data_IF_636816104948
#
_entry.id   IF_636816104948
#
_cell.length_a   1.000
_cell.length_b   1.000
_cell.length_c   1.000
_cell.angle_alpha   90.00
_cell.angle_beta   90.00
_cell.angle_gamma   90.00
#
_symmetry.space_group_name_H-M   'P 1'
#
loop_
_entity.id
_entity.type
_entity.pdbx_description
1 polymer ?
#
# COMPACT_ATOMS: atom_id res chain seq x y z
N UNK A 1 -25.72 13.20 -61.38
CA UNK A 1 -24.83 14.36 -60.61
C UNK A 1 -24.33 13.15 -59.16
N UNK A 2 -23.39 12.21 -58.97
CA UNK A 2 -22.34 11.34 -59.77
C UNK A 2 -21.49 12.25 -60.06
N UNK A 3 -20.53 12.22 -59.88
CA UNK A 3 -18.64 11.84 -60.05
C UNK A 3 -17.80 11.32 -58.61
N UNK A 4 -17.43 10.26 -58.22
CA UNK A 4 -16.61 9.09 -59.68
C UNK A 4 -15.16 9.50 -58.22
N UNK A 5 -14.73 8.21 -57.79
CA UNK A 5 -13.93 7.51 -57.76
C UNK A 5 -12.82 7.24 -58.58
N UNK A 6 -11.43 7.24 -59.14
CA UNK A 6 -10.86 6.15 -58.89
C UNK A 6 -8.70 6.27 -58.55
N UNK A 7 -9.01 4.66 -57.81
CA UNK A 7 -7.64 3.84 -58.01
C UNK A 7 -6.79 4.47 -58.71
N UNK A 8 -5.40 4.13 -58.62
CA UNK A 8 -4.55 3.08 -59.61
C UNK A 8 -3.65 2.41 -58.51
N UNK A 9 -3.07 1.46 -58.93
CA UNK A 9 -2.08 -0.03 -58.39
C UNK A 9 -0.90 0.44 -59.72
N UNK A 10 0.25 -0.32 -59.08
CA UNK A 10 0.90 -0.74 -59.28
C UNK A 10 1.81 -1.54 -58.71
N UNK A 11 1.75 -2.71 -59.84
CA UNK A 11 2.24 -4.38 -58.99
C UNK A 11 3.43 -4.43 -60.23
N UNK A 12 4.60 -5.27 -59.85
CA UNK A 12 5.23 -6.38 -61.15
C UNK A 12 6.54 -6.32 -60.21
N UNK A 13 7.03 -7.25 -59.15
CA UNK A 13 7.36 -8.63 -60.04
C UNK A 13 8.88 -8.60 -60.98
N UNK A 14 9.88 -9.11 -59.87
CA UNK A 14 10.88 -9.93 -60.50
C UNK A 14 11.94 -11.05 -59.44
N UNK A 15 12.07 -12.05 -59.70
CA UNK A 15 12.59 -13.14 -58.77
C UNK A 15 13.91 -14.04 -59.23
N UNK A 16 14.89 -14.20 -58.47
CA UNK A 16 16.20 -15.40 -58.83
C UNK A 16 16.73 -15.83 -57.74
N UNK A 17 16.31 -17.11 -57.05
CA UNK A 17 17.11 -17.93 -56.41
C UNK A 17 19.01 -18.02 -56.64
N UNK A 18 19.52 -18.11 -54.80
CA UNK A 18 20.98 -18.26 -54.78
C UNK A 18 20.47 -19.26 -53.57
N UNK A 19 21.56 -20.75 -53.77
CA UNK A 19 21.47 -21.56 -52.42
C UNK A 19 22.32 -22.00 -52.07
N UNK A 20 22.28 -23.02 -50.86
CA UNK A 20 22.60 -22.96 -49.66
C UNK A 20 24.23 -22.88 -49.22
N UNK A 21 23.41 -22.91 -47.67
CA UNK A 21 24.31 -23.27 -46.32
C UNK A 21 23.80 -23.79 -45.56
N UNK A 22 23.50 -25.15 -44.74
CA UNK A 22 23.11 -25.16 -43.53
C UNK A 22 24.78 -24.99 -42.82
N UNK A 23 24.49 -24.63 -41.49
CA UNK A 23 24.81 -25.13 -40.52
C UNK A 23 24.20 -25.13 -39.13
N UNK A 24 23.98 -26.42 -38.10
CA UNK A 24 24.13 -25.99 -36.76
C UNK A 24 22.58 -25.88 -36.24
N UNK A 25 22.21 -27.13 -35.22
CA UNK A 25 21.32 -27.78 -34.26
C UNK A 25 21.77 -26.35 -33.17
N UNK A 26 19.95 -25.94 -32.80
CA UNK A 26 20.55 -24.74 -31.41
C UNK A 26 19.09 -25.16 -31.04
N UNK A 27 19.24 -25.71 -30.20
CA UNK A 27 17.92 -25.98 -29.01
C UNK A 27 17.71 -24.50 -28.25
N UNK A 28 17.05 -23.58 -28.22
CA UNK A 28 16.61 -22.86 -27.56
C UNK A 28 15.57 -23.74 -26.46
N UNK A 29 16.56 -23.94 -25.13
CA UNK A 29 16.15 -24.11 -24.16
C UNK A 29 15.69 -22.70 -23.83
N UNK A 30 14.27 -23.33 -23.30
CA UNK A 30 13.60 -22.19 -22.59
C UNK A 30 13.96 -21.80 -21.39
N UNK A 31 14.90 -20.72 -20.96
CA UNK A 31 15.38 -20.55 -19.87
C UNK A 31 14.08 -19.76 -18.94
N UNK A 32 13.25 -20.86 -18.28
CA UNK A 32 12.55 -21.28 -16.91
C UNK A 32 13.58 -20.00 -16.02
N UNK A 33 12.94 -19.18 -15.99
CA UNK A 33 13.42 -18.06 -14.90
C UNK A 33 12.22 -18.83 -13.78
N UNK A 34 12.97 -19.24 -13.11
CA UNK A 34 12.38 -20.01 -11.50
C UNK A 34 12.36 -18.60 -10.87
N UNK A 35 11.27 -18.02 -10.88
CA UNK A 35 10.68 -17.02 -10.15
C UNK A 35 11.25 -17.91 -8.19
N UNK A 36 12.10 -17.28 -8.35
CA UNK A 36 12.90 -17.64 -6.84
C UNK A 36 11.83 -17.15 -5.73
N UNK A 37 11.09 -18.49 -4.75
CA UNK A 37 9.66 -18.09 -3.91
C UNK A 37 10.36 -16.95 -2.91
N UNK A 38 10.75 -15.56 -3.11
CA UNK A 38 11.02 -14.83 -2.10
C UNK A 38 10.78 -15.31 -0.23
N UNK A 39 11.25 -15.23 0.05
CA UNK A 39 11.73 -15.50 1.24
C UNK A 39 10.63 -15.25 2.17
N UNK A 40 10.22 -15.59 3.01
CA UNK A 40 8.65 -14.89 3.72
C UNK A 40 9.58 -13.69 4.49
N UNK A 41 8.90 -12.62 4.97
CA UNK A 41 9.40 -11.45 5.50
C UNK A 41 9.93 -11.65 6.85
N UNK A 42 10.66 -11.14 7.53
CA UNK A 42 10.92 -11.83 9.04
C UNK A 42 9.93 -11.03 9.84
N UNK A 43 9.42 -12.67 11.04
CA UNK A 43 8.66 -11.76 12.35
C UNK A 43 9.04 -11.30 12.44
N UNK A 44 7.67 -10.54 13.30
CA UNK A 44 8.13 -9.36 14.48
C UNK A 44 8.65 -7.45 13.74
N UNK A 45 7.68 -7.53 12.47
CA UNK A 45 8.11 -6.56 11.76
C UNK A 45 6.69 -5.58 11.01
N UNK A 46 6.83 -4.77 10.96
CA UNK A 46 5.87 -3.93 10.04
C UNK A 46 6.04 -4.35 8.36
N UNK A 47 4.80 -4.65 8.23
CA UNK A 47 4.82 -4.91 6.25
C UNK A 47 3.74 -3.56 6.04
N UNK A 48 4.23 -3.31 4.96
CA UNK A 48 3.63 -2.25 4.50
C UNK A 48 3.46 -2.26 3.02
N UNK A 49 1.55 -1.94 2.30
CA UNK A 49 2.05 -2.37 0.99
C UNK A 49 1.06 -1.04 0.72
N UNK A 50 1.50 -1.00 -0.76
CA UNK A 50 0.69 -0.47 -1.49
C UNK A 50 -0.09 -1.33 -2.63
N UNK A 51 -1.70 -0.91 -2.32
CA UNK A 51 -2.58 -1.14 -3.35
C UNK A 51 -3.17 -0.86 -4.44
N UNK A 52 -2.47 -1.17 -5.54
CA UNK A 52 -2.63 -0.21 -7.11
C UNK A 52 -3.81 -0.68 -7.77
N UNK A 53 -5.08 -0.71 -7.45
CA UNK A 53 -5.76 -1.09 -8.77
C UNK A 53 -5.46 -1.31 -9.83
N UNK A 54 -6.15 -2.14 -10.67
CA UNK A 54 -5.47 -2.78 -12.33
C UNK A 54 -5.71 -0.99 -13.24
N UNK A 55 -6.79 -0.19 -13.37
CA UNK A 55 -6.51 0.72 -14.14
C UNK A 55 -6.18 2.29 -13.25
N UNK A 56 -5.27 1.97 -12.12
CA UNK A 56 -4.53 2.88 -11.68
C UNK A 56 -2.48 2.57 -12.56
N UNK A 57 -2.42 3.43 -13.18
CA UNK A 57 -1.30 3.57 -13.91
C UNK A 57 0.33 3.32 -12.39
N UNK A 58 1.17 2.62 -12.38
CA UNK A 58 2.58 2.44 -11.75
C UNK A 58 3.16 3.70 -11.83
N UNK A 59 3.34 4.67 -10.48
CA UNK A 59 3.60 5.68 -10.17
C UNK A 59 4.59 5.57 -8.69
N UNK A 60 5.77 5.97 -9.04
CA UNK A 60 6.93 5.54 -7.97
C UNK A 60 6.81 6.28 -6.83
N UNK A 61 6.26 7.42 -7.13
CA UNK A 61 5.69 8.74 -5.87
C UNK A 61 5.25 7.79 -4.62
N UNK A 62 3.79 6.62 -5.09
CA UNK A 62 3.52 6.51 -4.12
C UNK A 62 4.11 5.39 -3.09
N UNK A 63 5.27 4.34 -3.68
CA UNK A 63 5.85 3.40 -2.65
C UNK A 63 6.91 4.61 -2.23
N UNK A 64 7.64 4.98 -2.33
CA UNK A 64 8.47 6.36 -2.37
C UNK A 64 7.74 7.29 -1.16
N UNK A 65 6.95 7.86 -1.50
CA UNK A 65 5.36 8.70 -0.11
C UNK A 65 5.21 7.93 0.75
N UNK A 66 4.84 6.70 0.66
CA UNK A 66 4.50 5.87 1.97
C UNK A 66 5.71 5.25 2.84
N UNK A 67 6.41 4.90 2.06
CA UNK A 67 7.78 4.73 2.82
C UNK A 67 8.59 5.79 3.79
N UNK A 68 8.15 7.01 3.28
CA UNK A 68 8.73 8.66 3.85
C UNK A 68 7.94 8.53 5.14
N UNK A 69 6.74 8.14 5.02
CA UNK A 69 5.57 8.37 5.92
C UNK A 69 5.91 7.43 7.26
N UNK A 70 6.12 6.14 6.60
CA UNK A 70 6.34 5.41 7.88
C UNK A 70 7.90 4.99 8.23
N UNK A 71 9.15 5.74 8.04
CA UNK A 71 10.34 6.19 8.28
C UNK A 71 10.14 7.60 9.45
N UNK A 72 9.06 8.34 9.07
CA UNK A 72 8.58 9.38 10.20
C UNK A 72 7.87 9.07 11.09
N UNK A 73 6.91 8.00 11.04
CA UNK A 73 6.37 7.24 12.08
C UNK A 73 7.29 6.97 12.74
N UNK A 74 8.35 5.74 12.33
CA UNK A 74 8.90 5.18 13.15
C UNK A 74 10.22 5.76 13.90
N UNK A 75 10.34 7.17 13.21
CA UNK A 75 11.35 8.29 14.27
C UNK A 75 10.42 9.00 15.18
N UNK A 76 9.44 8.86 15.00
CA UNK A 76 8.12 9.90 16.23
C UNK A 76 8.10 8.77 17.26
N UNK A 77 7.74 7.36 16.86
CA UNK A 77 7.69 6.48 18.00
C UNK A 77 9.01 6.10 18.85
N UNK A 78 10.06 6.16 17.90
CA UNK A 78 11.66 6.39 18.76
C UNK A 78 11.97 7.99 19.83
N UNK A 79 11.39 8.69 19.26
CA UNK A 79 11.05 9.65 20.25
C UNK A 79 10.28 9.54 21.14
N UNK A 80 8.99 9.03 21.32
CA UNK A 80 8.24 9.15 22.33
C UNK A 80 8.72 8.19 23.21
N UNK A 81 8.92 6.91 22.81
CA UNK A 81 9.24 5.88 23.70
C UNK A 81 10.69 5.45 23.82
N UNK A 82 11.20 5.43 23.29
CA UNK A 82 13.30 5.22 23.55
C UNK A 82 13.27 4.22 22.39
N UNK A 83 12.12 3.27 22.11
CA UNK A 83 12.30 2.09 20.94
C UNK A 83 11.36 2.79 20.09
N UNK A 84 11.21 1.86 18.92
CA UNK A 84 10.66 1.84 18.01
C UNK A 84 10.11 0.23 17.81
N UNK A 85 8.89 0.30 16.24
CA UNK A 85 8.69 -0.76 15.31
C UNK A 85 10.23 -1.08 13.97
N UNK A 86 10.46 -2.60 14.08
CA UNK A 86 11.06 -2.53 12.44
C UNK A 86 10.22 -2.66 11.67
N UNK A 87 10.26 -1.83 10.21
CA UNK A 87 10.55 -1.97 8.99
C UNK A 87 10.92 -2.80 8.48
N UNK A 88 10.09 -3.49 7.53
CA UNK A 88 10.78 -4.61 6.54
C UNK A 88 11.40 -4.10 5.27
N UNK A 89 12.22 -5.10 4.48
CA UNK A 89 12.81 -4.42 2.99
C UNK A 89 12.37 -5.36 2.23
N UNK A 90 11.91 -4.87 1.17
CA UNK A 90 11.55 -3.45 1.27
C UNK A 90 10.86 -2.49 2.23
N UNK A 91 10.52 -1.43 2.07
CA UNK A 91 10.03 -0.86 3.13
C UNK A 91 8.16 -0.95 2.86
N UNK A 92 8.14 -0.62 1.78
CA UNK A 92 6.77 -0.71 0.87
C UNK A 92 6.45 -2.04 -0.17
N UNK A 93 6.02 -2.83 0.50
CA UNK A 93 5.47 -4.05 -0.76
C UNK A 93 4.35 -3.49 -1.59
N UNK A 94 4.68 -3.44 -3.41
CA UNK A 94 3.61 -3.18 -3.89
C UNK A 94 2.61 -4.33 -3.90
N UNK A 95 1.54 -4.33 -4.00
CA UNK A 95 0.91 -5.06 -5.20
C UNK A 95 -0.22 -4.61 -5.81
N UNK A 96 0.04 -5.45 -6.89
CA UNK A 96 -1.51 -5.13 -8.44
C UNK A 96 -2.08 -5.85 -7.46
N UNK A 97 -3.45 -5.06 -7.62
CA UNK A 97 -4.68 -5.29 -7.45
C UNK A 97 -5.38 -6.03 -8.23
N UNK A 98 -6.60 -6.90 -7.69
CA UNK A 98 -6.96 -8.04 -8.69
C UNK A 98 -8.34 -7.31 -9.55
N UNK A 99 -8.72 -5.45 -8.82
CA UNK A 99 -9.91 -5.16 -9.12
C UNK A 99 -9.18 -3.87 -9.92
N UNK A 100 -10.23 -2.83 -10.84
CA UNK A 100 -10.51 -1.63 -10.96
C UNK A 100 -10.60 -1.07 -9.64
N UNK A 101 -10.41 0.64 -9.62
CA UNK A 101 -10.61 1.25 -8.31
C UNK A 101 -12.10 1.35 -8.13
N UNK A 102 -13.03 1.71 -9.14
CA UNK A 102 -13.94 1.56 -9.00
C UNK A 102 -14.80 0.31 -8.29
N UNK A 103 -14.13 -1.10 -8.37
CA UNK A 103 -14.30 -1.74 -7.50
C UNK A 103 -14.19 -1.84 -6.14
N UNK A 104 -13.12 -1.51 -5.61
CA UNK A 104 -12.93 -1.39 -4.29
C UNK A 104 -13.75 -0.08 -3.71
N UNK A 105 -14.29 0.91 -4.39
CA UNK A 105 -14.84 1.92 -3.79
C UNK A 105 -16.74 1.51 -3.77
N UNK A 106 -17.18 1.02 -4.59
CA UNK A 106 -18.60 0.74 -4.80
C UNK A 106 -18.78 -0.95 -4.44
N UNK A 107 -18.26 -1.88 -4.22
CA UNK A 107 -18.20 -3.26 -3.51
C UNK A 107 -18.57 -3.27 -2.35
N UNK A 108 -20.04 -3.40 -1.52
CA UNK A 108 -20.35 -3.30 -0.36
C UNK A 108 -19.50 -4.71 0.57
N UNK A 109 -18.99 -4.53 1.64
CA UNK A 109 -18.29 -5.26 2.24
C UNK A 109 -18.50 -4.47 3.73
N UNK A 110 -18.85 -5.12 5.13
CA UNK A 110 -19.63 -4.49 6.20
C UNK A 110 -20.88 -3.74 5.57
N UNK A 111 -21.14 -3.28 6.83
CA UNK A 111 -22.74 -2.02 7.00
C UNK A 111 -22.69 -0.60 6.72
N UNK A 112 -21.25 -0.17 6.89
CA UNK A 112 -21.40 1.41 5.78
C UNK A 112 -20.37 1.32 4.86
N UNK A 113 -20.81 2.41 3.99
CA UNK A 113 -19.74 2.21 2.65
C UNK A 113 -18.51 2.78 2.93
N UNK A 114 -18.41 3.96 4.50
CA UNK A 114 -17.33 4.40 4.48
C UNK A 114 -15.60 3.34 5.04
N UNK A 115 -16.28 2.19 4.72
CA UNK A 115 -15.31 0.78 5.06
C UNK A 115 -14.74 0.37 3.62
N UNK A 116 -15.77 0.45 2.88
CA UNK A 116 -15.83 -0.54 1.82
C UNK A 116 -14.22 -0.60 1.18
N UNK A 117 -13.59 0.15 0.64
CA UNK A 117 -12.29 0.31 0.51
C UNK A 117 -11.19 -0.33 1.15
N UNK A 118 -11.54 0.11 2.35
CA UNK A 118 -10.62 -0.89 3.66
C UNK A 118 -10.89 -2.24 3.82
N UNK A 119 -11.86 -2.52 3.88
CA UNK A 119 -12.43 -3.99 4.23
C UNK A 119 -12.09 -5.25 2.45
N UNK A 120 -12.06 -4.00 1.80
CA UNK A 120 -12.18 -4.87 0.37
C UNK A 120 -10.33 -5.11 0.22
N UNK A 121 -9.59 -4.10 0.22
CA UNK A 121 -8.02 -4.06 0.24
C UNK A 121 -8.06 -5.38 1.59
N UNK A 122 -8.16 -4.94 2.47
CA UNK A 122 -7.64 -6.26 3.68
C UNK A 122 -7.75 -7.58 3.26
N UNK A 123 -9.46 -8.13 2.82
CA UNK A 123 -9.42 -9.33 2.25
C UNK A 123 -9.04 -9.59 1.37
N UNK A 124 -8.71 -8.71 0.00
CA UNK A 124 -7.52 -9.59 -0.76
C UNK A 124 -5.86 -9.49 -0.17
N UNK A 125 -5.63 -8.22 0.14
CA UNK A 125 -4.27 -8.95 1.09
C UNK A 125 -4.26 -9.92 1.97
N UNK A 126 -5.41 -10.19 2.83
CA UNK A 126 -5.19 -11.55 3.79
C UNK A 126 -5.42 -13.08 2.53
N UNK A 127 -6.24 -12.98 2.01
CA UNK A 127 -6.36 -13.79 0.96
C UNK A 127 -5.28 -14.58 -0.09
N UNK A 128 -4.46 -12.86 -0.75
CA UNK A 128 -3.06 -13.34 -1.54
C UNK A 128 -2.15 -13.47 -0.75
N UNK A 129 -1.24 -12.88 0.63
CA UNK A 129 -0.44 -13.26 1.09
C UNK A 129 -0.28 -14.06 2.46
N UNK A 130 -1.66 -14.81 2.51
CA UNK A 130 -1.54 -15.51 3.83
C UNK A 130 -1.48 -15.15 5.21
N UNK A 131 -2.32 -13.59 5.29
CA UNK A 131 -2.50 -12.99 6.23
C UNK A 131 -3.51 -12.60 7.42
N UNK A 132 -3.26 -12.74 8.33
CA UNK A 132 -4.61 -12.96 9.36
C UNK A 132 -4.68 -11.74 10.27
N UNK A 133 -5.90 -11.51 10.67
CA UNK A 133 -6.62 -10.33 11.58
C UNK A 133 -7.30 -10.93 13.16
N UNK A 134 -6.42 -10.71 13.87
CA UNK A 134 -4.86 -10.10 14.12
C UNK A 134 -3.84 -11.29 13.20
N UNK A 135 -2.97 -10.48 13.03
CA UNK A 135 -1.35 -11.36 12.68
C UNK A 135 -0.45 -11.38 14.29
N UNK A 136 0.06 -12.56 13.61
CA UNK A 136 1.35 -12.85 15.79
C UNK A 136 2.61 -12.11 14.73
N UNK A 137 2.52 -12.34 13.34
CA UNK A 137 3.73 -12.52 13.03
C UNK A 137 4.21 -11.08 12.38
N UNK A 138 3.12 -10.23 12.36
CA UNK A 138 3.33 -8.90 11.57
C UNK A 138 2.59 -7.98 11.83
N UNK A 139 2.64 -6.94 12.07
CA UNK A 139 1.75 -5.50 11.71
C UNK A 139 1.67 -5.46 10.54
N UNK A 140 0.42 -5.18 10.09
CA UNK A 140 0.16 -4.71 8.52
C UNK A 140 -0.59 -3.15 8.22
N UNK A 141 0.21 -2.71 7.48
CA UNK A 141 0.02 -1.25 7.35
C UNK A 141 -0.91 -1.16 5.55
N UNK A 142 -1.79 -0.78 4.98
CA UNK A 142 -2.01 -0.56 3.50
C UNK A 142 -2.70 0.56 3.14
N UNK A 143 -2.14 0.97 2.39
CA UNK A 143 -2.89 2.39 1.59
C UNK A 143 -2.64 1.98 -0.02
N UNK A 144 -4.02 2.33 -0.36
CA UNK A 144 -4.75 2.01 -1.24
C UNK A 144 -4.77 3.03 -2.09
N UNK A 145 -4.74 3.12 -4.04
CA UNK A 145 -4.82 4.05 -4.91
C UNK A 145 -6.28 3.53 -5.25
N UNK A 146 -7.47 3.75 -4.47
CA UNK A 146 -8.81 4.09 -4.86
C UNK A 146 -9.70 4.56 -3.34
N UNK A 147 -10.80 5.27 -3.74
CA UNK A 147 -11.09 6.20 -2.91
C UNK A 147 -12.55 7.15 -3.38
N UNK A 148 -13.93 6.52 -2.87
CA UNK A 148 -15.17 7.15 -3.23
C UNK A 148 -14.67 8.55 -2.11
N UNK A 149 -14.80 9.66 -2.95
CA UNK A 149 -14.55 11.34 -2.88
C UNK A 149 -15.74 11.31 -1.97
N UNK A 150 -15.06 12.18 -0.69
CA UNK A 150 -15.87 12.46 0.93
C UNK A 150 -16.45 11.53 1.50
N UNK A 151 -17.06 10.15 0.63
CA UNK A 151 -16.95 8.90 1.81
C UNK A 151 -16.30 8.04 2.24
N UNK A 152 -15.16 7.26 1.35
CA UNK A 152 -14.24 6.52 2.46
C UNK A 152 -12.92 7.29 3.19
N UNK A 153 -12.63 6.58 3.97
CA UNK A 153 -11.92 6.88 5.01
C UNK A 153 -10.76 5.79 5.51
N UNK A 154 -10.33 5.92 6.51
CA UNK A 154 -8.58 4.86 7.26
C UNK A 154 -9.25 4.17 8.35
N UNK A 155 -8.66 3.25 8.94
CA UNK A 155 -8.70 2.97 10.57
C UNK A 155 -7.86 1.81 10.53
N UNK A 156 -7.46 1.68 11.95
CA UNK A 156 -7.10 0.45 12.52
C UNK A 156 -7.28 -0.16 13.67
N UNK A 157 -6.39 -1.13 14.32
CA UNK A 157 -7.07 -2.12 15.38
C UNK A 157 -6.42 -3.48 14.69
N UNK A 158 -5.91 -4.05 16.00
CA UNK A 158 -5.63 -5.52 15.71
C UNK A 158 -4.44 -6.17 14.66
N UNK A 159 -3.44 -5.18 15.05
CA UNK A 159 -2.14 -5.16 14.22
C UNK A 159 -2.51 -4.63 12.45
N UNK A 160 -3.22 -3.98 12.25
CA UNK A 160 -3.37 -3.36 10.88
C UNK A 160 -4.15 -2.24 11.15
N UNK A 161 -3.56 -1.64 10.04
CA UNK A 161 -4.10 0.08 9.80
C UNK A 161 -4.33 -0.02 8.39
N UNK A 162 -5.32 -0.06 7.60
CA UNK A 162 -6.18 0.47 6.14
C UNK A 162 -6.41 1.78 5.72
N UNK A 163 -6.15 2.42 4.69
CA UNK A 163 -6.21 3.79 4.69
C UNK A 163 -6.44 4.02 3.30
N UNK A 164 -7.21 4.64 2.70
CA UNK A 164 -7.73 5.32 1.37
C UNK A 164 -6.95 5.61 0.35
N UNK A 165 -7.33 6.22 -0.95
CA UNK A 165 -6.42 7.28 -1.91
C UNK A 165 -6.41 8.36 -1.40
N UNK A 166 -6.63 8.88 -0.65
CA UNK A 166 -6.48 10.19 -0.02
C UNK A 166 -5.06 10.45 0.91
N UNK A 167 -4.89 9.43 1.90
CA UNK A 167 -3.96 9.45 2.40
C UNK A 167 -2.94 8.74 1.17
N UNK A 168 -3.11 8.07 0.41
CA UNK A 168 -2.00 7.61 -0.48
C UNK A 168 -1.31 8.87 -1.02
N UNK A 169 -2.45 9.34 -2.09
CA UNK A 169 -2.16 10.56 -2.88
C UNK A 169 -1.57 11.65 -1.37
N UNK A 170 -1.99 11.54 -0.76
CA UNK A 170 -1.06 12.92 0.10
C UNK A 170 -0.17 12.26 0.63
N UNK A 171 0.64 10.77 0.95
CA UNK A 171 1.89 10.48 1.14
C UNK A 171 2.70 10.48 -0.04
N UNK A 172 2.09 10.64 -1.23
CA UNK A 172 2.81 10.75 -2.54
C UNK A 172 2.85 12.35 -2.37
N UNK A 173 2.82 13.41 -2.02
CA UNK A 173 2.74 14.75 -1.82
C UNK A 173 1.69 15.01 -3.42
N UNK A 174 0.77 14.54 -3.49
CA UNK A 174 -0.35 14.84 -4.46
C UNK A 174 -1.17 15.89 -3.60
N UNK A 175 -1.42 15.77 -2.78
CA UNK A 175 -2.00 16.71 -2.47
C UNK A 175 -2.34 17.02 -0.44
N UNK A 176 -3.00 17.76 0.30
CA UNK A 176 -2.31 18.20 1.40
C UNK A 176 -1.46 18.57 2.42
N UNK A 177 -1.38 18.92 3.56
CA UNK A 177 -0.06 19.14 4.00
C UNK A 177 0.47 17.93 4.49
N UNK A 178 2.07 17.50 4.68
CA UNK A 178 2.35 16.75 4.77
C UNK A 178 2.56 16.15 6.46
N UNK A 179 2.63 17.10 7.16
CA UNK A 179 1.72 16.82 8.62
C UNK A 179 0.88 16.13 8.84
N UNK A 180 -0.19 16.58 8.15
CA UNK A 180 -1.60 15.45 8.30
C UNK A 180 -1.15 14.18 8.18
N UNK A 181 -0.29 13.53 7.58
CA UNK A 181 -0.08 12.35 6.38
C UNK A 181 0.57 11.95 7.26
N UNK A 182 2.06 12.61 8.18
CA UNK A 182 2.24 12.09 9.24
C UNK A 182 1.83 11.76 10.36
N UNK A 183 1.24 12.95 10.92
CA UNK A 183 -0.08 12.59 12.05
C UNK A 183 -1.06 11.41 11.72
N UNK A 184 -1.59 11.32 10.74
CA UNK A 184 -3.02 10.63 10.70
C UNK A 184 -2.06 8.83 10.70
N UNK A 185 -0.81 8.99 10.23
CA UNK A 185 0.01 7.52 10.20
C UNK A 185 0.05 7.59 11.69
N UNK A 186 0.53 8.28 12.64
CA UNK A 186 1.04 8.13 13.71
C UNK A 186 0.17 7.47 14.24
N UNK A 187 -1.37 8.44 14.48
CA UNK A 187 -2.37 7.81 14.77
C UNK A 187 -2.71 6.71 14.98
N UNK A 188 -3.02 6.19 13.14
CA UNK A 188 -3.52 4.43 12.79
C UNK A 188 -2.34 3.70 13.29
N UNK A 189 -1.01 4.18 13.31
CA UNK A 189 -0.28 3.03 13.74
C UNK A 189 -0.47 2.79 15.57
N UNK A 190 -1.12 3.78 16.10
CA UNK A 190 -1.37 3.89 17.62
C UNK A 190 -2.44 2.58 17.87
N UNK A 191 -3.46 2.45 16.93
CA UNK A 191 -4.39 1.79 16.95
C UNK A 191 -4.17 0.05 16.16
N UNK A 192 -3.08 -0.07 15.36
CA UNK A 192 -2.63 -1.12 14.80
C UNK A 192 -1.50 -1.37 16.36
N UNK A 193 -1.10 -0.72 17.06
CA UNK A 193 -0.48 -1.01 18.27
C UNK A 193 -1.38 -1.80 19.69
N UNK A 194 -2.41 -1.05 19.52
CA UNK A 194 -3.98 -2.16 20.32
C UNK A 194 -3.94 -0.67 21.31
N UNK A 195 -3.98 0.55 20.72
CA UNK A 195 -4.35 1.85 21.49
C UNK A 195 -6.15 2.48 20.67
N UNK A 196 -7.26 2.48 22.09
CA UNK A 196 -8.27 3.27 20.86
C UNK A 196 -7.82 4.48 21.55
N UNK A 197 -8.83 5.06 20.67
CA UNK A 197 -9.10 6.57 20.19
C UNK A 197 -9.26 7.02 21.66
N UNK A 198 -8.94 8.54 22.05
CA UNK A 198 -8.89 9.73 23.07
C UNK A 198 -10.53 10.13 23.29
N UNK A 199 -11.21 9.58 24.29
CA UNK A 199 -12.87 10.22 24.18
C UNK A 199 -12.83 11.83 23.64
N UNK A 200 -11.58 13.05 23.99
CA UNK A 200 -11.67 13.56 23.80
C UNK A 200 -10.15 14.26 23.07
N UNK A 201 -10.52 15.77 22.94
CA UNK A 201 -8.87 16.08 21.89
C UNK A 201 -7.68 16.70 23.41
N UNK A 202 -7.03 15.79 23.24
CA UNK A 202 -6.17 15.71 24.44
C UNK A 202 -4.32 16.11 24.20
N UNK A 203 -4.16 16.49 22.99
CA UNK A 203 -3.00 17.08 22.78
C UNK A 203 -1.74 15.36 22.22
N UNK A 204 -2.55 14.30 22.77
CA UNK A 204 -1.68 13.07 22.19
C UNK A 204 -2.20 12.83 21.06
N UNK A 205 -1.41 11.90 19.91
CA UNK A 205 -2.12 11.39 18.56
C UNK A 205 -3.64 10.55 18.48
N UNK A 206 -3.70 10.03 19.39
CA UNK A 206 -4.80 9.32 19.53
C UNK A 206 -6.24 9.75 20.05
N UNK A 207 -5.68 11.24 19.88
CA UNK A 207 -7.12 12.68 19.69
C UNK A 207 -6.91 13.10 18.26
N UNK A 208 -8.06 14.17 18.06
CA UNK A 208 -7.71 15.09 16.72
C UNK A 208 -6.90 15.91 16.91
N UNK A 209 -5.79 15.81 17.89
CA UNK A 209 -4.78 16.56 17.88
C UNK A 209 -3.45 15.70 16.90
N UNK A 210 -3.60 14.64 16.47
CA UNK A 210 -2.97 14.19 14.88
C UNK A 210 -2.67 15.23 14.16
N UNK A 211 -3.68 16.30 13.99
CA UNK A 211 -3.53 17.55 12.76
C UNK A 211 -2.63 18.17 13.71
N UNK A 212 -2.54 18.12 14.55
CA UNK A 212 -1.41 19.49 15.19
C UNK A 212 0.28 18.96 14.81
N UNK A 213 0.23 17.92 14.61
CA UNK A 213 1.79 17.04 14.46
C UNK A 213 3.00 17.67 13.65
N UNK A 214 4.02 18.30 14.17
CA UNK A 214 4.88 17.05 15.09
C UNK A 214 4.39 17.77 16.76
N UNK A 215 3.06 18.63 17.19
CA UNK A 215 3.14 19.07 17.82
C UNK A 215 1.92 17.89 19.10
N UNK A 216 2.35 17.44 18.78
CA UNK A 216 1.07 15.92 19.83
C UNK A 216 2.03 15.12 20.69
N UNK A 217 2.03 14.52 21.57
CA UNK A 217 3.04 13.53 21.98
C UNK A 217 1.81 12.39 22.47
N UNK A 218 2.05 11.56 23.01
CA UNK A 218 1.36 10.24 23.78
C UNK A 218 1.64 10.59 24.73
N UNK A 219 1.13 10.24 26.07
CA UNK A 219 0.81 10.89 27.47
C UNK A 219 1.11 9.06 28.11
N UNK A 220 1.58 9.36 29.25
CA UNK A 220 2.15 7.81 29.99
C UNK A 220 1.62 6.37 29.86
N UNK A 221 0.16 6.86 29.89
CA UNK A 221 -1.13 5.55 30.07
C UNK A 221 -0.94 4.66 28.21
N UNK A 222 -1.03 5.81 27.04
CA UNK A 222 -0.37 5.49 25.78
C UNK A 222 0.96 4.81 26.04
N UNK A 223 1.71 5.80 25.97
CA UNK A 223 3.06 4.99 25.94
C UNK A 223 3.53 3.58 26.79
N UNK A 224 2.61 3.35 28.06
CA UNK A 224 2.67 1.79 28.13
C UNK A 224 1.51 1.11 27.85
N UNK A 225 0.48 1.22 27.39
CA UNK A 225 -0.30 0.44 26.00
C UNK A 225 0.64 0.01 25.24
N UNK A 226 1.04 1.14 24.84
CA UNK A 226 2.10 0.74 23.65
C UNK A 226 3.24 -0.58 24.05
N UNK A 227 4.18 -0.21 24.69
CA UNK A 227 5.00 -1.37 25.65
C UNK A 227 4.53 -2.53 25.92
N UNK A 228 3.21 -2.45 26.46
CA UNK A 228 2.84 -3.44 27.38
C UNK A 228 1.47 -4.11 26.75
N UNK A 229 1.28 -3.56 25.16
CA UNK A 229 -0.16 -4.10 24.67
C UNK A 229 0.25 -5.53 23.91
N UNK A 230 -0.41 -6.13 23.07
CA UNK A 230 -0.27 -7.35 22.66
C UNK A 230 0.97 -7.50 21.26
N UNK A 231 1.00 -5.88 21.31
CA UNK A 231 1.93 -5.62 19.82
C UNK A 231 3.24 -5.19 20.49
N UNK A 232 3.58 -5.21 21.29
CA UNK A 232 4.87 -4.37 22.27
C UNK A 232 6.01 -5.57 22.62
N UNK A 233 5.82 -6.44 21.87
CA UNK A 233 7.12 -7.39 21.13
C UNK A 233 7.38 -7.11 19.91
N UNK A 234 7.07 -6.08 18.65
CA UNK A 234 7.63 -5.45 17.78
C UNK A 234 8.60 -4.33 18.29
N UNK A 235 8.47 -3.74 19.24
CA UNK A 235 9.38 -2.74 19.81
C UNK A 235 10.78 -2.94 20.18
N UNK A 236 11.58 -2.38 19.55
CA UNK A 236 13.29 -2.59 19.64
C UNK A 236 14.45 -1.45 19.59
#
# INVERSE_FOLDING_TARGET
MQDQQPNSRFSRRAALLGAVAAPAVGALGSLAFAEGASAAPPTGTVRVYWLRPTDVPFDQRYPDGIANVMRETQRYYRQELGVTFRLNDPVVEVVAGEHDAAWYENTPNGGEEYWWVVFNMQQELMRRLGLNAPDSRWINIGEISAEKEGVSGGGGGGGWAILSGHDADGAAELGGDMNRWYGGMVHEMGHALGLPDSTFTDGTPMSASFYSYPNCHFNTQQKNGIRNGPYGSFLS
#
